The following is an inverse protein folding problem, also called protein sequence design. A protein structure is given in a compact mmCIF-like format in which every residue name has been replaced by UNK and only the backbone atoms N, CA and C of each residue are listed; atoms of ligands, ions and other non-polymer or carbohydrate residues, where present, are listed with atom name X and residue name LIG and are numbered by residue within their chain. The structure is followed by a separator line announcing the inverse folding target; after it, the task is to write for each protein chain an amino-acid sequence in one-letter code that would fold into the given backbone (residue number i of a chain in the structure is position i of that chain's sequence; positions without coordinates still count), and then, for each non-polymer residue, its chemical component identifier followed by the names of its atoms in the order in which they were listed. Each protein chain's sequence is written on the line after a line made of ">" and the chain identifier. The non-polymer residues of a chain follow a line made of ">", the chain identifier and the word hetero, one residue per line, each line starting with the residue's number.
data_IF_466895558110
#
_entry.id   IF_466895558110
#
_cell.length_a   1.000
_cell.length_b   1.000
_cell.length_c   1.000
_cell.angle_alpha   90.00
_cell.angle_beta   90.00
_cell.angle_gamma   90.00
#
_symmetry.space_group_name_H-M   'P 1'
#
loop_
_entity.id
_entity.type
_entity.pdbx_description
1 polymer ?
#
# COMPACT_ATOMS: atom_id res chain seq x y z
N UNK A 1 -17.55 -31.53 -5.63
CA UNK A 1 -17.72 -31.31 -7.19
C UNK A 1 -16.55 -30.48 -7.08
N UNK A 2 -15.34 -31.47 -7.92
CA UNK A 2 -13.65 -30.95 -7.77
C UNK A 2 -13.38 -31.17 -9.09
N UNK A 3 -13.36 -30.07 -10.28
CA UNK A 3 -13.02 -30.42 -11.71
C UNK A 3 -11.32 -30.23 -11.57
N UNK A 4 -11.19 -31.63 -12.08
CA UNK A 4 -9.61 -32.32 -12.75
C UNK A 4 -9.49 -31.23 -14.07
N UNK A 5 -8.84 -30.52 -14.83
CA UNK A 5 -8.11 -30.12 -15.82
C UNK A 5 -6.72 -30.41 -15.92
N UNK A 6 -6.03 -31.75 -16.57
CA UNK A 6 -5.02 -31.73 -16.74
C UNK A 6 -4.75 -31.85 -17.93
N UNK A 7 -3.87 -30.61 -18.41
CA UNK A 7 -2.71 -31.18 -19.81
C UNK A 7 -1.04 -30.42 -19.26
N UNK A 8 -0.26 -31.26 -19.28
CA UNK A 8 1.03 -31.48 -18.77
C UNK A 8 1.46 -30.01 -19.12
N UNK A 9 2.61 -29.79 -17.71
CA UNK A 9 4.10 -29.00 -17.60
C UNK A 9 4.13 -29.83 -16.40
N UNK A 10 5.22 -30.22 -16.70
CA UNK A 10 6.02 -30.45 -15.26
C UNK A 10 6.27 -29.42 -14.05
N UNK A 11 6.05 -29.68 -12.89
CA UNK A 11 5.99 -28.87 -11.48
C UNK A 11 4.97 -27.93 -11.46
N UNK A 12 3.53 -28.69 -11.62
CA UNK A 12 2.10 -27.89 -11.38
C UNK A 12 1.88 -28.48 -9.91
N UNK A 13 2.41 -27.70 -9.44
CA UNK A 13 1.84 -27.41 -7.83
C UNK A 13 0.59 -27.50 -7.59
N UNK A 14 -0.09 -28.58 -7.42
CA UNK A 14 -1.73 -28.62 -6.77
C UNK A 14 -1.89 -27.68 -5.50
N UNK A 15 -2.70 -26.44 -5.85
CA UNK A 15 -2.49 -25.66 -4.72
C UNK A 15 -4.79 -26.15 -4.36
N UNK A 16 -4.76 -26.73 -2.73
CA UNK A 16 -5.84 -26.91 -2.95
C UNK A 16 -6.69 -25.65 -3.19
N UNK A 17 -8.00 -25.31 -3.50
CA UNK A 17 -8.96 -24.56 -3.69
C UNK A 17 -9.25 -23.68 -2.20
N UNK A 18 -9.09 -24.20 -1.26
CA UNK A 18 -9.43 -24.18 -0.01
C UNK A 18 -8.13 -23.00 0.94
N UNK A 19 -6.82 -23.40 0.07
CA UNK A 19 -5.37 -22.32 0.10
C UNK A 19 -5.99 -20.82 -0.32
N UNK A 20 -6.18 -21.56 -1.65
CA UNK A 20 -6.43 -19.73 -2.10
C UNK A 20 -7.59 -18.62 -1.84
N UNK A 21 -9.31 -19.22 -1.51
CA UNK A 21 -9.45 -18.56 -0.93
C UNK A 21 -9.09 -18.27 0.24
N UNK A 22 -8.52 -19.25 0.95
CA UNK A 22 -7.80 -18.25 2.40
C UNK A 22 -7.13 -16.90 2.46
N UNK A 23 -6.17 -17.64 1.51
CA UNK A 23 -5.34 -16.20 1.04
C UNK A 23 -5.98 -15.02 0.58
N UNK A 24 -7.19 -15.32 -0.13
CA UNK A 24 -8.25 -13.85 -0.74
C UNK A 24 -8.33 -13.36 0.44
N UNK A 25 -8.76 -14.36 1.18
CA UNK A 25 -9.92 -14.14 2.66
C UNK A 25 -8.72 -13.34 3.69
N UNK A 26 -7.49 -13.81 3.60
CA UNK A 26 -6.68 -12.53 4.48
C UNK A 26 -5.97 -11.25 3.76
N UNK A 27 -6.01 -11.58 2.68
CA UNK A 27 -5.86 -10.14 1.64
C UNK A 27 -6.94 -9.51 1.98
N UNK A 28 -8.09 -9.79 1.74
CA UNK A 28 -9.17 -9.04 1.73
C UNK A 28 -9.04 -8.35 3.76
N UNK A 29 -9.62 -9.15 4.46
CA UNK A 29 -9.78 -9.07 5.73
C UNK A 29 -8.50 -7.67 6.17
N UNK A 30 -7.22 -8.24 5.98
CA UNK A 30 -5.86 -7.38 6.44
C UNK A 30 -6.17 -5.71 5.67
N UNK A 31 -6.16 -5.85 4.99
CA UNK A 31 -6.22 -4.44 3.71
C UNK A 31 -7.77 -3.35 4.43
N UNK A 32 -9.01 -4.35 4.48
CA UNK A 32 -10.38 -4.10 5.19
C UNK A 32 -10.07 -2.98 6.39
N UNK A 33 -9.14 -3.63 7.54
CA UNK A 33 -8.97 -3.43 9.01
C UNK A 33 -8.34 -2.16 8.84
N UNK A 34 -6.42 -2.75 7.81
CA UNK A 34 -5.86 -1.47 8.30
C UNK A 34 -5.05 -0.13 7.36
N UNK A 35 -6.33 -0.74 6.39
CA UNK A 35 -5.90 0.83 4.95
C UNK A 35 -5.27 0.22 4.14
N UNK A 36 -4.02 -0.68 3.96
CA UNK A 36 -2.97 -1.03 3.36
C UNK A 36 -2.83 -2.24 3.67
N UNK A 37 -2.17 -2.99 2.34
CA UNK A 37 -1.14 -3.97 2.83
C UNK A 37 -0.18 -4.23 1.99
N UNK A 38 0.78 -4.95 2.33
CA UNK A 38 2.36 -5.35 2.23
C UNK A 38 2.50 -6.42 1.39
N UNK A 39 3.28 -6.30 0.24
CA UNK A 39 3.75 -7.05 -0.48
C UNK A 39 4.30 -8.41 -0.07
N UNK A 40 5.11 -8.35 1.24
CA UNK A 40 6.46 -8.99 1.80
C UNK A 40 5.25 -9.68 2.45
N UNK A 41 3.89 -9.27 3.33
CA UNK A 41 2.87 -10.18 3.98
C UNK A 41 2.22 -11.34 3.12
N UNK A 42 2.37 -11.09 1.81
CA UNK A 42 1.20 -11.38 0.60
C UNK A 42 1.96 -12.55 0.21
N UNK A 43 3.34 -12.45 0.07
CA UNK A 43 4.41 -13.47 -0.42
C UNK A 43 4.76 -14.41 0.78
N UNK A 44 4.54 -14.19 2.00
CA UNK A 44 4.48 -15.06 3.17
C UNK A 44 3.52 -16.00 3.27
N UNK A 45 2.13 -15.65 2.70
CA UNK A 45 1.32 -16.25 2.19
C UNK A 45 1.54 -17.63 1.26
N UNK A 46 2.71 -17.35 0.22
CA UNK A 46 3.22 -18.57 -0.56
C UNK A 46 2.64 -17.63 -1.69
N UNK A 47 2.23 -16.94 -1.55
CA UNK A 47 1.44 -16.14 -3.48
C UNK A 47 3.04 -15.78 -4.01
N UNK A 48 3.41 -16.35 -5.61
CA UNK A 48 3.88 -16.40 -6.30
C UNK A 48 4.26 -14.39 -6.50
N UNK A 49 3.19 -14.57 -7.28
CA UNK A 49 2.86 -12.79 -7.82
C UNK A 49 2.01 -11.95 -6.87
N UNK A 50 2.47 -11.63 -5.74
CA UNK A 50 2.07 -10.80 -4.63
C UNK A 50 0.94 -9.75 -5.23
N UNK A 51 1.87 -8.26 -6.17
CA UNK A 51 1.01 -7.60 -6.79
C UNK A 51 -0.65 -8.27 -7.47
N UNK A 52 -0.47 -9.10 -8.60
CA UNK A 52 -1.09 -9.40 -9.28
C UNK A 52 -1.99 -9.78 -8.36
N UNK A 53 -2.38 -11.10 -7.67
CA UNK A 53 -3.26 -11.34 -6.71
C UNK A 53 -3.73 -10.64 -5.75
N UNK A 54 -2.97 -9.51 -4.99
CA UNK A 54 -3.74 -8.71 -4.74
C UNK A 54 -4.34 -7.75 -5.74
N UNK A 55 -4.37 -7.51 -6.72
CA UNK A 55 -5.18 -6.28 -7.56
C UNK A 55 -6.12 -7.41 -7.99
N UNK A 56 -6.13 -8.93 -7.76
CA UNK A 56 -7.44 -9.34 -8.07
C UNK A 56 -8.57 -9.69 -6.96
N UNK A 57 -8.15 -10.09 -5.89
CA UNK A 57 -8.52 -10.04 -4.55
C UNK A 57 -9.58 -8.49 -4.32
N UNK A 58 -8.58 -7.46 -4.13
CA UNK A 58 -9.20 -5.97 -4.39
C UNK A 58 -10.14 -5.22 -5.64
N UNK A 59 -10.18 -6.18 -6.27
CA UNK A 59 -10.62 -5.50 -7.70
C UNK A 59 -11.93 -4.93 -8.06
N UNK A 60 -12.79 -4.86 -7.02
CA UNK A 60 -14.07 -4.50 -6.54
C UNK A 60 -14.22 -3.52 -6.05
N UNK A 61 -12.48 -3.15 -4.82
CA UNK A 61 -12.47 -1.88 -3.93
C UNK A 61 -11.88 -1.04 -4.73
N UNK A 62 -12.40 0.80 -4.88
CA UNK A 62 -12.21 1.62 -5.37
C UNK A 62 -10.87 2.15 -4.70
N UNK A 63 -10.25 3.62 -5.16
CA UNK A 63 -9.31 4.40 -4.23
C UNK A 63 -8.49 3.64 -3.55
N UNK A 64 -7.82 2.69 -4.15
CA UNK A 64 -6.69 1.80 -4.57
C UNK A 64 -5.18 2.32 -5.09
N UNK A 65 -4.39 2.81 -4.25
CA UNK A 65 -3.23 3.05 -4.82
C UNK A 65 -2.42 1.85 -4.56
N UNK A 66 -1.74 1.52 -5.95
CA UNK A 66 -0.50 0.08 -5.86
C UNK A 66 -0.09 1.09 -5.82
N UNK A 67 1.34 0.51 -5.11
CA UNK A 67 2.82 1.03 -4.82
C UNK A 67 3.51 -0.21 -5.05
N UNK A 68 4.86 0.03 -5.16
CA UNK A 68 6.07 -1.19 -5.43
C UNK A 68 6.49 -1.74 -4.48
N UNK A 69 5.90 -1.58 -2.78
CA UNK A 69 6.16 -2.42 -1.72
C UNK A 69 4.72 -2.75 -1.26
N UNK A 70 3.57 -2.72 -2.01
CA UNK A 70 2.28 -2.61 -1.26
C UNK A 70 1.08 -1.81 -1.63
N UNK A 71 -0.11 -1.59 -1.23
CA UNK A 71 -1.01 -1.20 -1.70
C UNK A 71 -1.44 -0.19 -0.51
N UNK A 72 -2.00 0.85 -0.85
CA UNK A 72 -3.02 1.34 0.04
C UNK A 72 -4.57 1.84 -0.55
N UNK A 73 -5.33 1.93 0.59
CA UNK A 73 -6.56 2.22 0.44
C UNK A 73 -6.87 4.28 0.90
N UNK A 74 -6.83 4.92 0.03
CA UNK A 74 -6.64 6.58 -0.35
C UNK A 74 -7.05 7.05 0.46
N UNK A 75 -9.13 6.50 0.68
CA UNK A 75 -9.44 7.64 1.56
C UNK A 75 -9.24 7.09 3.39
N UNK A 76 -8.51 6.08 3.50
CA UNK A 76 -8.05 6.10 5.12
C UNK A 76 -6.52 6.40 4.99
N UNK A 77 -6.04 6.26 3.97
CA UNK A 77 -4.55 6.67 4.51
C UNK A 77 -4.15 8.11 4.15
N UNK A 78 -5.14 8.71 3.16
CA UNK A 78 -4.63 10.47 2.95
C UNK A 78 -4.57 11.62 4.62
N UNK A 79 -6.24 11.20 4.89
CA UNK A 79 -6.57 11.64 6.04
C UNK A 79 -5.44 12.04 7.26
N UNK A 80 -5.05 10.77 7.57
CA UNK A 80 -4.27 10.26 8.31
C UNK A 80 -2.63 11.05 8.05
N UNK A 81 -2.67 10.87 6.48
CA UNK A 81 -1.02 11.43 6.38
C UNK A 81 -1.24 13.04 6.66
N UNK A 82 -2.27 13.69 6.27
CA UNK A 82 -2.55 14.97 5.79
C UNK A 82 -2.67 15.53 7.58
N UNK A 83 -3.21 14.68 8.55
CA UNK A 83 -3.10 15.28 9.82
C UNK A 83 -1.72 15.30 10.57
N UNK A 84 -1.05 14.20 10.39
CA UNK A 84 0.15 13.94 10.84
C UNK A 84 1.46 15.12 10.25
N UNK A 85 1.07 15.46 9.22
CA UNK A 85 2.03 16.40 8.44
C UNK A 85 1.93 17.82 9.26
N UNK A 86 0.26 18.30 8.64
CA UNK A 86 -0.07 19.45 9.78
C UNK A 86 0.17 19.58 11.24
N UNK A 87 0.22 19.12 11.97
CA UNK A 87 0.70 18.61 13.52
C UNK A 87 2.26 18.86 13.50
N UNK A 88 2.87 18.23 12.87
CA UNK A 88 4.34 18.18 12.50
C UNK A 88 4.82 19.85 12.34
N UNK A 89 4.12 20.15 11.05
CA UNK A 89 4.62 21.43 10.59
C UNK A 89 4.29 22.59 11.35
N UNK A 90 2.70 22.55 12.27
CA UNK A 90 2.13 23.17 13.59
C UNK A 90 3.37 23.77 14.48
N UNK A 91 4.38 22.26 14.84
CA UNK A 91 4.70 22.30 16.17
C UNK A 91 6.67 22.28 15.71
N UNK A 92 6.79 23.92 14.53
CA UNK A 92 7.80 23.95 14.18
C UNK A 92 8.61 22.67 14.11
N UNK A 93 8.80 21.61 13.60
CA UNK A 93 9.12 20.36 13.70
C UNK A 93 9.27 20.00 12.36
N UNK A 94 10.87 19.21 12.12
CA UNK A 94 10.43 18.53 10.45
C UNK A 94 10.06 17.28 10.60
N UNK A 95 8.84 17.05 9.19
CA UNK A 95 8.36 15.93 9.13
C UNK A 95 9.08 14.68 8.47
N UNK A 96 9.33 13.19 8.27
CA UNK A 96 10.10 12.58 7.74
C UNK A 96 8.72 11.67 7.73
N UNK A 97 8.64 11.63 6.56
CA UNK A 97 7.45 10.65 5.79
C UNK A 97 7.51 9.23 5.65
N UNK A 98 9.04 8.89 6.10
CA UNK A 98 9.23 7.37 6.53
C UNK A 98 8.90 7.24 7.63
N UNK A 99 8.63 7.85 8.27
CA UNK A 99 8.36 7.57 9.94
C UNK A 99 6.48 7.50 9.97
N UNK A 100 5.72 7.92 8.73
CA UNK A 100 4.06 8.18 8.61
C UNK A 100 3.64 6.69 7.74
N UNK A 101 4.83 6.00 6.69
CA UNK A 101 4.39 4.76 6.08
C UNK A 101 4.30 3.99 6.62
N UNK A 102 3.73 2.82 6.36
CA UNK A 102 4.36 1.51 6.75
C UNK A 102 5.27 1.11 6.42
N UNK A 103 6.10 -0.08 6.97
CA UNK A 103 7.64 -0.64 7.26
C UNK A 103 7.76 -1.34 5.98
N UNK A 104 7.29 -1.66 5.50
CA UNK A 104 7.94 -2.10 3.94
C UNK A 104 7.98 -0.82 2.99
N UNK A 105 7.02 0.07 2.79
CA UNK A 105 7.42 1.44 1.90
C UNK A 105 8.13 2.13 2.02
N UNK A 106 9.09 2.20 0.99
CA UNK A 106 10.39 2.67 1.28
C UNK A 106 10.26 4.50 0.11
N UNK A 107 11.21 5.05 -0.07
CA UNK A 107 11.47 6.14 -0.49
C UNK A 107 11.03 6.01 -2.10
N UNK A 108 10.75 5.21 -2.64
CA UNK A 108 10.40 5.23 -4.35
C UNK A 108 8.57 4.75 -3.89
N UNK A 109 8.38 4.30 -3.12
CA UNK A 109 6.57 4.13 -2.66
C UNK A 109 6.45 5.37 -2.58
N UNK A 110 7.28 6.30 -2.16
CA UNK A 110 6.30 8.00 -0.90
C UNK A 110 6.37 8.72 -2.38
N UNK A 111 7.84 8.19 -3.43
CA UNK A 111 7.90 9.26 -4.72
C UNK A 111 6.38 8.81 -5.59
N UNK A 112 6.18 7.44 -5.88
CA UNK A 112 4.81 7.44 -6.38
C UNK A 112 3.82 7.91 -5.52
N UNK A 113 3.72 7.74 -4.23
CA UNK A 113 2.11 8.05 -3.83
C UNK A 113 2.26 9.71 -4.38
N UNK A 114 3.32 10.64 -4.27
CA UNK A 114 3.08 12.05 -4.43
C UNK A 114 3.20 12.67 -5.52
N UNK A 115 3.26 11.50 -6.95
CA UNK A 115 3.57 11.68 -8.12
C UNK A 115 2.29 12.00 -8.84
N UNK A 116 1.21 10.41 -7.53
CA UNK A 116 -0.10 10.16 -8.55
C UNK A 116 -1.11 11.06 -7.34
N UNK A 117 -0.88 11.37 -6.17
CA UNK A 117 -1.96 12.12 -5.74
C UNK A 117 -1.08 13.41 -5.09
N UNK A 118 -1.27 14.52 -5.91
CA UNK A 118 -0.42 15.64 -5.58
C UNK A 118 -1.44 16.75 -4.56
N UNK A 119 -2.64 15.85 -4.34
CA UNK A 119 -3.33 17.03 -2.73
C UNK A 119 -2.43 17.49 -1.61
N UNK A 120 -1.08 16.30 -1.28
CA UNK A 120 -0.60 16.34 -0.15
C UNK A 120 0.75 17.31 -0.38
N UNK A 121 1.06 17.49 -1.87
CA UNK A 121 1.87 18.86 -2.07
C UNK A 121 1.01 20.23 -2.09
N UNK A 122 0.34 20.23 -2.29
CA UNK A 122 -0.72 21.19 -2.40
C UNK A 122 -0.70 21.38 -0.79
N UNK A 123 -1.09 20.59 -0.04
CA UNK A 123 -1.36 20.58 1.39
C UNK A 123 -0.20 21.45 1.91
N UNK A 124 1.11 21.07 1.97
CA UNK A 124 2.21 21.49 2.12
C UNK A 124 2.74 22.46 1.77
N UNK A 125 2.39 23.04 0.91
CA UNK A 125 2.68 24.13 0.17
C UNK A 125 1.76 25.36 1.12
N UNK A 126 0.96 25.20 1.22
CA UNK A 126 -0.12 26.05 1.56
C UNK A 126 0.37 25.94 3.15
N UNK A 127 0.51 24.72 3.62
CA UNK A 127 1.38 25.46 5.14
C UNK A 127 2.44 26.15 5.22
N UNK A 128 2.81 26.84 4.27
CA UNK A 128 4.62 26.83 4.28
C UNK A 128 5.76 25.76 4.25
N UNK A 129 5.10 25.14 4.10
CA UNK A 129 6.09 23.42 3.96
C UNK A 129 7.22 23.63 3.10
N UNK A 130 8.49 23.38 2.80
CA UNK A 130 8.70 23.09 1.68
C UNK A 130 9.92 21.03 1.85
N UNK A 131 9.99 20.50 1.00
CA UNK A 131 10.67 19.25 0.64
C UNK A 131 11.85 19.68 0.43
N UNK A 132 13.09 19.13 1.54
CA UNK A 132 14.28 19.09 1.70
C UNK A 132 14.95 17.86 0.56
N UNK A 133 13.97 16.66 0.99
CA UNK A 133 14.33 15.61 -0.04
C UNK A 133 12.63 14.95 -0.38
N UNK A 134 12.70 14.08 -1.00
CA UNK A 134 11.64 12.98 -1.44
C UNK A 134 10.12 12.62 -0.11
N UNK A 135 11.33 12.87 1.05
CA UNK A 135 11.06 12.36 2.30
C UNK A 135 10.78 13.42 3.72
N UNK A 136 11.07 13.74 3.53
CA UNK A 136 11.69 15.16 4.78
C UNK A 136 11.22 16.50 4.29
N UNK A 137 9.95 17.36 4.92
CA UNK A 137 9.51 18.47 5.08
C UNK A 137 9.88 19.40 6.09
N UNK A 138 10.24 20.39 5.85
CA UNK A 138 9.91 21.58 7.00
C UNK A 138 9.57 22.75 6.65
N UNK A 139 8.75 23.16 7.89
CA UNK A 139 7.98 24.35 7.67
C UNK A 139 8.80 25.93 7.59
N UNK A 140 8.67 26.65 6.82
CA UNK A 140 9.22 28.04 7.13
C UNK A 140 8.69 29.19 8.02
#
# INVERSE_FOLDING_TARGET
>A
NGNLIGTSKENAIFYPKLYIDAQAKYIESFFSQNGYIEYSLVRNLGVTDPEGQTKLVLKDQNQILFLISGCIDLLKFLPQLEMNIENGLASNEYVDITTLMPNSFNENDIEKLFKTETSIKELITSLGGEFISNTFIIGK
#
